data_IF_782671445286
#
_entry.id   IF_782671445286
#
_cell.length_a   1.000
_cell.length_b   1.000
_cell.length_c   1.000
_cell.angle_alpha   90.00
_cell.angle_beta   90.00
_cell.angle_gamma   90.00
#
_symmetry.space_group_name_H-M   'P 1'
#
loop_
_entity.id
_entity.type
_entity.pdbx_description
1 polymer ?
#
# COMPACT_ATOMS: atom_id res chain seq x y z
N UNK A 1 7.21 28.17 38.90
CA UNK A 1 7.39 28.40 37.71
C UNK A 1 8.83 27.89 36.49
N UNK A 2 9.03 27.30 35.36
CA UNK A 2 10.02 26.65 34.87
C UNK A 2 10.70 28.30 34.21
N UNK A 3 12.02 28.25 34.58
CA UNK A 3 12.62 29.53 34.19
C UNK A 3 13.76 28.98 32.91
N UNK A 4 13.19 27.85 32.53
CA UNK A 4 14.70 27.64 31.79
C UNK A 4 13.65 27.55 29.49
N UNK A 5 13.58 28.02 29.09
CA UNK A 5 13.33 27.85 27.59
C UNK A 5 13.91 28.69 27.09
N UNK A 6 15.46 29.06 26.35
CA UNK A 6 15.71 29.85 25.88
C UNK A 6 15.11 29.62 24.46
N UNK A 7 14.55 30.76 24.22
CA UNK A 7 13.73 30.56 22.69
C UNK A 7 14.83 30.90 21.77
N UNK A 8 15.72 29.66 21.58
CA UNK A 8 16.45 29.83 20.18
C UNK A 8 16.13 30.56 18.92
N UNK A 9 16.05 31.92 18.48
CA UNK A 9 15.73 32.34 17.06
C UNK A 9 16.20 31.94 15.87
N UNK A 10 15.96 32.23 14.48
CA UNK A 10 16.26 31.15 13.56
C UNK A 10 18.45 32.07 13.86
N UNK A 11 18.14 33.28 13.96
CA UNK A 11 19.43 33.64 13.65
C UNK A 11 20.60 33.18 14.85
N UNK A 12 19.85 32.69 15.89
CA UNK A 12 20.69 32.07 16.99
C UNK A 12 21.35 30.99 16.87
N UNK A 13 19.85 29.97 16.49
CA UNK A 13 20.81 28.53 15.36
C UNK A 13 21.24 28.67 14.05
N UNK A 14 21.31 29.77 13.13
CA UNK A 14 22.80 29.95 12.43
C UNK A 14 24.05 30.17 12.62
N UNK A 15 23.91 30.81 13.52
CA UNK A 15 25.14 31.18 14.32
C UNK A 15 25.85 30.36 15.51
N UNK A 16 25.06 29.17 16.05
CA UNK A 16 25.33 28.10 16.81
C UNK A 16 25.52 27.18 15.73
N UNK A 17 24.94 26.80 14.90
CA UNK A 17 25.66 25.42 13.53
C UNK A 17 27.01 26.35 12.69
N UNK A 18 26.83 27.70 12.32
CA UNK A 18 28.37 27.57 11.91
C UNK A 18 29.18 27.81 12.80
N UNK A 19 29.10 28.27 14.33
CA UNK A 19 30.40 27.49 15.26
C UNK A 19 30.40 26.52 15.33
N UNK A 20 29.59 25.44 15.11
CA UNK A 20 30.03 24.08 15.44
C UNK A 20 30.68 23.63 14.31
N UNK A 21 29.74 23.42 13.12
CA UNK A 21 30.22 23.40 11.82
C UNK A 21 31.79 23.58 11.43
N UNK A 22 32.33 24.78 11.80
CA UNK A 22 33.72 25.19 11.69
C UNK A 22 34.64 24.95 12.65
N UNK A 23 33.88 24.13 13.90
CA UNK A 23 34.72 23.84 15.14
C UNK A 23 35.09 22.01 14.90
N UNK A 24 33.86 21.06 13.90
CA UNK A 24 34.16 20.37 13.69
C UNK A 24 34.08 18.64 14.67
N UNK A 25 33.72 19.20 15.85
CA UNK A 25 32.89 17.99 16.96
C UNK A 25 31.88 17.88 17.18
N UNK A 26 31.42 17.03 17.21
CA UNK A 26 29.71 16.39 17.11
C UNK A 26 29.89 15.88 18.53
N UNK A 27 30.20 16.20 19.45
CA UNK A 27 30.54 16.42 20.95
C UNK A 27 29.92 17.24 21.33
N UNK A 28 29.72 18.62 20.88
CA UNK A 28 29.82 20.10 21.29
C UNK A 28 28.02 20.47 21.21
N UNK A 29 27.63 19.95 20.91
CA UNK A 29 25.79 20.36 20.59
C UNK A 29 25.12 19.08 20.89
N UNK A 30 24.41 19.67 22.43
CA UNK A 30 23.37 18.78 23.09
C UNK A 30 22.39 18.24 21.97
N UNK A 31 22.41 16.87 21.67
CA UNK A 31 21.22 16.42 20.75
C UNK A 31 19.88 16.56 20.51
N UNK A 32 19.57 17.19 21.78
CA UNK A 32 18.18 17.22 21.82
C UNK A 32 17.93 19.15 20.65
N UNK A 33 19.10 19.22 20.59
CA UNK A 33 18.92 20.57 19.93
C UNK A 33 19.45 20.63 18.74
N UNK A 34 19.77 19.57 18.38
CA UNK A 34 20.45 19.04 16.47
C UNK A 34 19.54 19.25 16.09
N UNK A 35 18.37 18.75 15.88
CA UNK A 35 17.36 18.91 14.94
C UNK A 35 16.87 20.55 14.80
N UNK A 36 16.97 20.88 16.24
CA UNK A 36 16.11 22.74 15.89
C UNK A 36 17.19 23.79 15.56
N UNK A 37 18.80 23.38 15.74
CA UNK A 37 19.77 23.98 14.77
C UNK A 37 19.76 24.09 13.40
N UNK A 38 20.29 22.72 13.28
CA UNK A 38 19.80 22.12 11.75
C UNK A 38 19.20 22.81 10.69
N UNK A 39 17.76 22.62 11.29
CA UNK A 39 16.90 23.29 10.79
C UNK A 39 16.54 24.26 10.64
N UNK A 40 16.76 25.30 11.60
CA UNK A 40 17.08 27.06 11.73
C UNK A 40 17.97 27.26 10.70
N UNK A 41 18.83 26.58 10.91
CA UNK A 41 20.45 27.28 9.55
C UNK A 41 19.93 26.86 8.75
N UNK A 42 19.39 26.19 8.29
CA UNK A 42 18.94 25.56 6.66
C UNK A 42 17.68 26.05 6.55
N UNK A 43 16.97 26.66 6.99
CA UNK A 43 15.55 27.46 6.22
C UNK A 43 15.45 28.38 5.42
N UNK A 44 16.66 29.64 5.50
CA UNK A 44 16.59 30.51 4.80
C UNK A 44 17.92 30.47 3.93
N UNK A 45 19.06 29.11 3.96
CA UNK A 45 20.54 29.42 3.77
C UNK A 45 20.13 29.25 1.99
N UNK A 46 21.21 29.85 1.69
CA UNK A 46 21.94 30.33 0.40
C UNK A 46 22.65 29.36 -0.28
N UNK A 47 22.68 27.65 0.44
CA UNK A 47 23.22 26.71 0.20
C UNK A 47 24.71 26.70 1.11
N UNK A 48 25.34 27.94 1.40
CA UNK A 48 26.28 27.77 2.18
C UNK A 48 26.88 26.21 3.32
N UNK A 49 25.44 26.26 3.94
CA UNK A 49 25.38 25.85 5.44
C UNK A 49 24.87 24.20 5.09
N UNK A 50 23.83 24.46 4.09
CA UNK A 50 23.66 23.03 3.45
C UNK A 50 25.09 22.21 3.14
N UNK A 51 25.63 22.79 1.97
CA UNK A 51 26.73 21.90 1.52
C UNK A 51 27.33 21.59 2.72
N UNK A 52 27.70 21.97 4.38
CA UNK A 52 28.51 21.64 5.31
C UNK A 52 27.73 20.06 5.79
N UNK A 53 26.30 20.77 5.68
CA UNK A 53 25.91 19.74 6.63
C UNK A 53 25.00 18.29 5.70
N UNK A 54 25.38 18.93 4.17
CA UNK A 54 25.25 17.95 3.41
C UNK A 54 26.89 16.59 3.61
N UNK A 55 27.89 17.77 3.35
CA UNK A 55 29.14 16.82 3.43
C UNK A 55 29.10 16.20 4.77
N UNK A 56 28.40 16.68 5.88
CA UNK A 56 28.76 15.54 7.19
C UNK A 56 27.82 14.10 7.00
N UNK A 57 26.78 14.79 5.87
CA UNK A 57 25.60 13.49 5.96
C UNK A 57 26.07 12.18 5.37
N UNK A 58 27.03 12.38 4.28
CA UNK A 58 28.23 11.48 3.22
C UNK A 58 28.94 11.42 4.33
N UNK A 59 29.66 11.68 4.78
CA UNK A 59 31.15 11.38 5.73
C UNK A 59 30.60 10.62 6.75
N UNK A 60 29.18 10.02 7.39
CA UNK A 60 29.00 9.18 8.81
C UNK A 60 28.93 7.87 8.74
N UNK A 61 30.22 7.33 9.18
CA UNK A 61 30.40 5.96 9.71
C UNK A 61 29.42 5.00 10.34
N UNK A 62 28.31 4.26 9.90
CA UNK A 62 27.57 3.52 10.95
C UNK A 62 28.45 2.86 11.74
N UNK A 63 28.52 3.22 12.75
CA UNK A 63 29.44 1.91 13.60
C UNK A 63 28.65 2.69 15.03
N UNK A 64 27.30 1.92 15.84
CA UNK A 64 26.52 2.06 16.66
C UNK A 64 25.21 2.72 16.43
N UNK A 65 24.67 2.84 17.59
CA UNK A 65 23.33 3.19 18.45
C UNK A 65 23.08 4.58 17.83
N UNK A 66 24.25 5.47 18.38
CA UNK A 66 24.43 6.81 18.35
C UNK A 66 24.35 7.65 17.02
N UNK A 67 24.84 6.92 15.92
CA UNK A 67 25.10 7.54 14.74
C UNK A 67 23.50 7.56 14.13
N UNK A 68 22.76 6.85 14.32
CA UNK A 68 21.61 6.60 13.71
C UNK A 68 20.78 7.99 13.91
N UNK A 69 20.83 8.08 15.64
CA UNK A 69 20.16 9.64 16.13
C UNK A 69 20.77 10.70 15.46
N UNK A 70 21.67 10.54 15.32
CA UNK A 70 23.11 12.18 14.19
C UNK A 70 22.42 12.03 12.55
N UNK A 71 22.23 10.90 11.91
CA UNK A 71 22.01 10.57 10.84
C UNK A 71 20.62 11.50 10.54
N UNK A 72 19.45 11.02 11.65
CA UNK A 72 18.19 11.20 11.47
C UNK A 72 17.97 12.92 11.58
N UNK A 73 18.84 13.59 12.54
CA UNK A 73 18.82 15.04 13.09
C UNK A 73 19.43 15.66 12.04
N UNK A 74 20.19 15.05 10.91
CA UNK A 74 20.84 15.65 10.25
C UNK A 74 20.09 15.63 8.89
N UNK A 75 19.18 14.24 8.49
CA UNK A 75 18.18 14.51 7.65
C UNK A 75 17.10 15.46 7.87
N UNK A 76 16.57 15.03 9.01
CA UNK A 76 15.76 16.37 9.16
C UNK A 76 15.90 17.97 9.34
N UNK A 77 17.02 18.14 9.38
CA UNK A 77 17.74 19.71 9.01
C UNK A 77 17.85 20.11 7.36
N UNK A 78 18.44 18.81 6.78
CA UNK A 78 18.15 19.36 5.10
C UNK A 78 17.27 19.41 4.62
N UNK A 79 15.54 18.55 5.02
CA UNK A 79 14.60 18.64 4.65
C UNK A 79 13.70 19.93 5.60
N UNK A 80 14.30 20.70 6.27
CA UNK A 80 13.77 22.12 6.52
C UNK A 80 13.99 23.05 5.25
N UNK A 81 14.95 22.95 4.22
CA UNK A 81 15.63 23.73 2.97
C UNK A 81 14.24 24.42 2.21
N UNK A 82 14.29 25.83 2.33
CA UNK A 82 13.08 26.87 1.59
C UNK A 82 13.94 27.03 0.19
N UNK A 83 15.32 27.04 -0.03
CA UNK A 83 15.84 27.15 -1.64
C UNK A 83 15.09 25.89 -2.65
N UNK A 84 15.07 26.19 -3.90
CA UNK A 84 14.42 24.86 -4.45
C UNK A 84 15.95 23.75 -5.10
N UNK A 85 17.15 25.18 -5.29
CA UNK A 85 18.15 24.38 -6.05
C UNK A 85 18.76 23.78 -5.01
N UNK A 86 19.05 23.45 -3.56
CA UNK A 86 19.18 23.12 -2.79
C UNK A 86 18.52 21.83 -2.37
N UNK A 87 17.28 21.97 -2.74
CA UNK A 87 16.73 20.64 -2.14
C UNK A 87 16.81 19.78 -3.43
N UNK A 88 17.11 20.26 -5.03
CA UNK A 88 17.12 19.40 -5.53
C UNK A 88 18.76 18.95 -5.33
N UNK A 89 19.18 19.44 -5.55
CA UNK A 89 20.58 18.79 -4.97
C UNK A 89 20.96 17.61 -4.33
N UNK A 90 20.23 17.70 -2.90
CA UNK A 90 19.78 16.35 -2.24
C UNK A 90 18.82 15.33 -2.91
N UNK A 91 17.78 15.22 -4.01
CA UNK A 91 16.66 14.76 -4.59
C UNK A 91 17.97 14.09 -5.75
N UNK A 92 19.11 14.37 -6.30
CA UNK A 92 19.94 14.41 -7.27
C UNK A 92 20.91 13.21 -6.68
N UNK A 93 21.39 13.69 -5.11
CA UNK A 93 22.41 12.76 -4.58
C UNK A 93 21.41 11.36 -4.50
N UNK A 94 20.40 11.75 -4.29
CA UNK A 94 19.52 10.04 -4.01
C UNK A 94 19.09 9.39 -5.00
N UNK A 95 18.83 10.02 -5.97
CA UNK A 95 18.46 9.59 -7.29
C UNK A 95 19.36 8.74 -7.99
N UNK A 96 20.86 8.69 -7.55
CA UNK A 96 22.08 8.56 -7.72
C UNK A 96 22.61 6.96 -6.88
N UNK A 97 22.30 5.46 -7.84
CA UNK A 97 22.58 4.63 -6.66
C UNK A 97 24.37 3.82 -6.74
N UNK A 98 24.84 5.22 -7.52
CA UNK A 98 26.17 4.78 -7.15
C UNK A 98 26.92 5.98 -5.74
N UNK A 99 25.87 6.50 -5.57
CA UNK A 99 26.39 7.44 -4.50
C UNK A 99 26.58 7.12 -2.96
N UNK A 100 27.70 7.59 -2.81
CA UNK A 100 27.51 7.59 -1.13
C UNK A 100 26.11 7.50 -0.17
N UNK A 101 24.89 8.37 -0.74
CA UNK A 101 23.89 8.69 -0.37
C UNK A 101 22.78 7.86 -0.48
N UNK A 102 22.92 7.22 -1.75
CA UNK A 102 22.51 5.62 -2.37
C UNK A 102 22.09 4.73 -0.59
N UNK A 103 23.83 4.21 -0.22
CA UNK A 103 23.95 3.15 0.73
C UNK A 103 23.19 3.66 2.39
N UNK A 104 23.05 4.41 2.60
CA UNK A 104 22.86 5.23 4.00
C UNK A 104 20.48 5.12 3.94
N UNK A 105 20.54 4.60 4.67
CA UNK A 105 18.67 4.60 4.81
C UNK A 105 18.24 5.59 4.60
N UNK A 106 18.13 6.47 3.83
CA UNK A 106 17.49 8.02 3.49
C UNK A 106 16.06 8.20 3.76
N UNK A 107 15.21 6.79 4.16
CA UNK A 107 13.79 7.18 4.08
C UNK A 107 13.48 8.09 5.02
N UNK A 108 14.38 8.68 6.41
CA UNK A 108 13.83 9.84 6.59
C UNK A 108 13.84 10.96 6.44
N UNK A 109 15.17 11.65 5.12
CA UNK A 109 14.82 13.03 4.64
C UNK A 109 13.70 12.74 4.39
N UNK A 110 13.45 12.25 2.83
CA UNK A 110 12.63 12.30 2.41
C UNK A 110 11.12 12.18 2.51
N UNK A 111 10.68 11.40 3.78
CA UNK A 111 9.73 11.08 4.93
C UNK A 111 9.60 12.89 5.68
N UNK A 112 10.96 13.60 5.77
CA UNK A 112 10.67 15.19 6.08
C UNK A 112 10.16 16.44 5.27
N UNK A 113 10.80 15.80 3.85
CA UNK A 113 10.54 16.59 2.95
C UNK A 113 8.74 17.35 2.30
N UNK A 114 8.39 15.88 2.53
CA UNK A 114 6.75 15.72 2.73
C UNK A 114 6.14 16.25 3.32
N UNK A 115 6.54 17.23 4.70
CA UNK A 115 6.23 17.92 5.97
C UNK A 115 6.59 19.04 5.39
N UNK A 116 7.31 19.73 4.76
CA UNK A 116 7.75 21.16 3.92
C UNK A 116 7.20 21.50 3.09
N UNK A 117 5.80 22.64 2.59
CA UNK A 117 4.93 22.82 1.44
C UNK A 117 5.98 23.29 0.14
N UNK A 118 6.75 23.96 0.40
CA UNK A 118 8.14 23.98 -0.63
C UNK A 118 9.04 22.98 -0.88
N UNK A 119 9.72 22.13 0.01
CA UNK A 119 10.09 21.22 -0.58
C UNK A 119 9.32 20.00 -1.03
N UNK A 120 8.29 20.19 -0.77
CA UNK A 120 6.99 19.01 -1.37
C UNK A 120 6.88 19.51 -2.72
N UNK A 121 6.50 20.66 -3.42
CA UNK A 121 6.31 21.54 -4.70
C UNK A 121 7.72 21.54 -5.00
N UNK A 122 8.88 21.41 -4.92
CA UNK A 122 10.25 21.44 -5.46
C UNK A 122 10.29 19.66 -6.13
N UNK A 123 9.70 18.76 -4.64
CA UNK A 123 9.90 17.51 -4.74
C UNK A 123 8.92 16.59 -6.24
N UNK A 124 7.93 17.18 -5.81
CA UNK A 124 6.77 17.44 -7.18
C UNK A 124 7.25 17.93 -8.34
N UNK A 125 8.10 19.02 -8.47
CA UNK A 125 8.39 19.49 -9.98
C UNK A 125 9.40 18.78 -10.34
N UNK A 126 10.38 18.41 -9.32
CA UNK A 126 11.98 17.34 -9.56
C UNK A 126 11.17 15.99 -10.48
N UNK A 127 10.34 15.55 -9.37
CA UNK A 127 9.71 14.09 -10.05
C UNK A 127 9.05 13.75 -11.62
N UNK A 128 8.37 15.30 -11.54
CA UNK A 128 7.77 15.61 -12.88
C UNK A 128 8.44 15.93 -14.17
N UNK A 129 10.00 16.72 -14.03
CA UNK A 129 10.95 17.50 -14.78
C UNK A 129 12.08 15.97 -15.13
N UNK A 130 12.03 15.46 -14.10
CA UNK A 130 12.75 14.35 -14.08
C UNK A 130 12.49 13.43 -15.23
N UNK A 131 13.80 13.14 -16.44
CA UNK A 131 13.76 11.83 -17.31
C UNK A 131 14.14 10.66 -16.55
N UNK A 132 14.31 10.24 -15.39
CA UNK A 132 15.25 9.42 -14.81
C UNK A 132 14.22 8.24 -14.63
N UNK A 133 14.46 7.44 -15.49
CA UNK A 133 14.58 5.78 -15.19
C UNK A 133 13.65 5.28 -13.96
N UNK A 134 12.22 4.74 -14.61
CA UNK A 134 10.84 3.97 -14.03
C UNK A 134 11.80 3.90 -12.25
N UNK A 135 12.84 2.99 -12.53
CA UNK A 135 13.74 2.49 -11.55
C UNK A 135 13.88 3.66 -10.30
N UNK A 136 14.21 4.63 -10.63
CA UNK A 136 14.55 5.59 -9.57
C UNK A 136 13.22 6.01 -8.61
N UNK A 137 11.66 6.05 -9.55
CA UNK A 137 10.56 6.63 -9.20
C UNK A 137 10.12 5.41 -8.43
N UNK A 138 10.62 4.01 -8.41
CA UNK A 138 9.89 2.97 -7.65
C UNK A 138 10.81 2.57 -6.57
N UNK A 139 11.94 3.14 -6.42
CA UNK A 139 12.78 3.38 -5.36
C UNK A 139 12.53 4.36 -4.64
N UNK A 140 12.08 5.21 -4.53
CA UNK A 140 11.21 6.84 -3.84
C UNK A 140 10.00 5.83 -3.00
N UNK A 141 9.33 5.27 -4.17
CA UNK A 141 8.11 4.91 -3.91
C UNK A 141 8.44 3.70 -2.45
N UNK A 142 9.27 3.04 -3.10
CA UNK A 142 9.36 1.90 -1.79
C UNK A 142 10.28 2.51 -0.35
N UNK A 143 10.67 3.36 -0.76
CA UNK A 143 11.23 4.87 0.20
C UNK A 143 10.23 4.84 1.12
N UNK A 144 8.60 5.80 0.49
CA UNK A 144 7.97 6.05 0.73
C UNK A 144 7.24 4.67 2.31
N UNK A 145 6.91 3.44 1.27
CA UNK A 145 6.11 2.65 1.95
C UNK A 145 6.96 2.03 2.88
N UNK A 146 8.07 1.82 3.41
CA UNK A 146 8.75 0.98 3.81
C UNK A 146 9.51 2.08 5.26
N UNK A 147 8.95 3.04 5.36
CA UNK A 147 9.08 3.84 6.76
C UNK A 147 8.20 4.27 7.55
N UNK A 148 8.17 2.92 8.49
CA UNK A 148 6.81 2.50 9.75
C UNK A 148 6.50 3.40 10.48
N UNK A 149 7.37 5.25 10.77
CA UNK A 149 6.97 6.09 11.43
C UNK A 149 6.06 6.89 11.41
N UNK A 150 5.01 6.68 10.59
CA UNK A 150 3.92 7.60 11.21
C UNK A 150 2.47 6.62 10.42
N UNK A 151 1.70 6.23 11.73
CA UNK A 151 0.29 5.68 11.64
C UNK A 151 -0.70 6.11 10.33
N UNK A 152 -0.93 5.55 9.58
CA UNK A 152 -2.55 5.41 9.03
C UNK A 152 -3.05 6.62 8.19
N UNK A 153 -2.06 7.48 7.83
CA UNK A 153 -2.32 8.52 6.97
C UNK A 153 -1.77 8.17 5.19
N UNK A 154 -2.65 7.27 4.51
CA UNK A 154 -2.39 7.42 3.38
C UNK A 154 -2.38 8.88 3.05
N UNK A 155 -1.19 9.52 2.60
CA UNK A 155 -0.79 10.64 2.10
C UNK A 155 -1.42 10.98 0.74
N UNK A 156 -2.40 11.80 0.41
CA UNK A 156 -2.80 11.60 -1.05
C UNK A 156 -1.25 11.65 -2.02
N UNK A 157 -0.42 12.23 -1.34
CA UNK A 157 1.16 11.72 -1.98
C UNK A 157 1.42 10.01 -2.18
N UNK A 158 0.81 9.72 -1.45
CA UNK A 158 0.93 7.67 -1.73
C UNK A 158 -0.03 7.65 -3.16
N UNK A 159 -0.81 8.17 -3.13
CA UNK A 159 -1.86 7.74 -3.98
C UNK A 159 -1.58 8.33 -5.55
N UNK A 160 -1.08 9.79 -5.15
CA UNK A 160 -0.21 10.62 -6.65
C UNK A 160 0.62 9.29 -7.45
N UNK A 161 1.29 9.19 -6.38
CA UNK A 161 2.68 8.47 -6.60
C UNK A 161 2.43 7.31 -7.33
N UNK A 162 1.57 6.52 -7.54
CA UNK A 162 0.67 5.10 -7.32
C UNK A 162 0.43 5.91 -8.81
N UNK A 163 -0.24 6.95 -8.99
CA UNK A 163 -1.61 7.51 -10.07
C UNK A 163 -0.46 7.62 -11.41
N UNK A 164 0.49 8.23 -10.72
CA UNK A 164 1.17 8.78 -11.76
C UNK A 164 2.70 7.78 -12.27
N UNK A 165 3.17 6.98 -12.01
CA UNK A 165 4.35 5.82 -12.03
C UNK A 165 3.91 4.45 -11.98
N UNK A 166 2.63 3.99 -11.61
CA UNK A 166 2.49 2.81 -11.60
C UNK A 166 1.35 2.40 -12.76
N UNK A 167 2.36 1.38 -13.81
CA UNK A 167 0.82 1.90 -15.02
C UNK A 167 -0.32 1.08 -14.57
N UNK A 168 -1.14 1.73 -14.69
CA UNK A 168 -2.67 1.38 -14.39
C UNK A 168 -2.94 -0.19 -15.61
N UNK A 169 -2.90 0.40 -16.50
CA UNK A 169 -3.09 -0.60 -17.72
C UNK A 169 -2.04 -1.45 -18.77
N UNK A 170 -0.91 -2.15 -18.16
CA UNK A 170 -0.14 -3.01 -18.90
C UNK A 170 -0.67 -4.42 -18.88
N UNK A 171 -1.72 -4.26 -19.86
CA UNK A 171 -2.53 -5.70 -20.05
C UNK A 171 -2.48 -6.13 -21.57
N UNK A 172 -2.42 -7.56 -21.96
CA UNK A 172 -1.68 -8.12 -20.54
C UNK A 172 -0.06 -7.90 -19.96
N UNK A 173 0.16 -8.27 -18.59
CA UNK A 173 1.59 -8.38 -17.82
C UNK A 173 1.87 -10.07 -18.50
N UNK A 174 2.94 -9.76 -19.48
CA UNK A 174 3.75 -10.87 -19.80
C UNK A 174 4.61 -11.49 -19.07
N UNK A 175 5.00 -11.32 -17.66
CA UNK A 175 5.49 -12.05 -17.20
C UNK A 175 5.03 -12.96 -16.40
N UNK A 176 5.08 -14.54 -16.62
CA UNK A 176 4.60 -15.65 -15.62
C UNK A 176 5.48 -15.78 -14.55
N UNK A 177 4.22 -16.29 -13.43
CA UNK A 177 4.30 -16.70 -12.41
C UNK A 177 5.46 -17.90 -12.16
N UNK A 178 6.66 -18.62 -11.68
CA UNK A 178 6.84 -19.67 -11.82
C UNK A 178 5.85 -20.59 -11.51
N UNK A 179 5.57 -21.96 -11.74
CA UNK A 179 5.13 -23.26 -11.56
C UNK A 179 5.33 -24.20 -10.22
N UNK A 180 6.34 -23.50 -9.58
CA UNK A 180 6.70 -24.34 -8.53
C UNK A 180 5.87 -24.19 -7.17
N UNK A 181 4.92 -22.87 -7.24
CA UNK A 181 4.02 -22.90 -6.17
C UNK A 181 2.81 -22.90 -6.73
N UNK A 182 1.74 -23.96 -6.14
CA UNK A 182 0.66 -24.25 -6.52
C UNK A 182 -0.63 -23.72 -5.82
N UNK A 183 -1.83 -22.42 -5.86
CA UNK A 183 -2.49 -22.39 -4.64
C UNK A 183 -3.22 -23.32 -4.73
N UNK A 184 -3.71 -23.46 -3.86
CA UNK A 184 -5.09 -24.35 -3.40
C UNK A 184 -6.04 -23.97 -3.02
N UNK A 185 -6.07 -22.78 -2.29
CA UNK A 185 -6.54 -22.07 -1.58
C UNK A 185 -6.48 -20.66 -0.98
N UNK A 186 -7.21 -19.74 -1.23
CA UNK A 186 -7.46 -18.13 -0.61
C UNK A 186 -8.20 -17.89 0.58
N UNK A 187 -7.93 -17.51 1.75
CA UNK A 187 -8.59 -16.97 2.65
C UNK A 187 -8.24 -15.65 2.33
N UNK A 188 -9.48 -14.96 2.09
CA UNK A 188 -9.26 -13.41 1.85
C UNK A 188 -10.61 -12.57 2.67
N UNK A 189 -10.12 -11.85 3.69
CA UNK A 189 -10.94 -10.46 3.96
C UNK A 189 -10.70 -9.06 3.55
N UNK A 190 -11.80 -8.61 3.09
CA UNK A 190 -11.41 -6.99 2.66
C UNK A 190 -12.47 -6.47 3.12
N UNK A 191 -11.90 -5.11 3.84
CA UNK A 191 -12.59 -4.10 3.93
C UNK A 191 -12.52 -2.97 3.05
N UNK A 192 -13.46 -2.06 2.31
CA UNK A 192 -13.71 -1.39 1.49
C UNK A 192 -13.66 0.32 2.13
N UNK A 193 -13.01 1.16 1.98
CA UNK A 193 -13.42 2.49 2.78
C UNK A 193 -14.12 3.48 1.08
N UNK A 194 -14.70 4.27 1.69
CA UNK A 194 -15.95 4.96 0.32
C UNK A 194 -16.61 5.99 1.12
N UNK A 195 -16.82 6.56 0.58
CA UNK A 195 -17.88 7.66 1.24
C UNK A 195 -19.37 7.00 1.74
N UNK A 196 -19.75 7.32 2.84
CA UNK A 196 -21.01 6.30 2.94
C UNK A 196 -21.33 6.48 4.66
N UNK A 197 -21.94 6.27 5.28
CA UNK A 197 -22.55 6.32 6.79
C UNK A 197 -21.70 5.67 7.58
N UNK A 198 -20.22 5.22 7.55
CA UNK A 198 -19.12 4.51 8.10
C UNK A 198 -18.43 6.01 8.43
N UNK A 199 -17.60 6.22 9.18
CA UNK A 199 -16.77 7.11 9.53
C UNK A 199 -14.96 6.47 10.13
N UNK A 200 -14.07 7.33 8.78
CA UNK A 200 -13.04 6.33 8.91
C UNK A 200 -11.90 8.05 8.60
N UNK A 201 -10.74 7.60 8.78
CA UNK A 201 -9.72 8.12 9.08
C UNK A 201 -9.34 8.73 7.40
N UNK A 202 -9.15 10.52 7.43
CA UNK A 202 -9.53 11.15 5.78
C UNK A 202 -8.72 10.48 4.84
N UNK A 203 -7.13 9.99 5.45
CA UNK A 203 -6.24 8.98 4.31
C UNK A 203 -7.00 7.74 3.84
N UNK A 204 -8.03 7.27 4.82
CA UNK A 204 -8.91 5.99 4.21
C UNK A 204 -9.75 6.50 3.09
N UNK A 205 -9.58 7.43 2.65
CA UNK A 205 -11.20 7.69 1.77
C UNK A 205 -10.50 6.79 0.56
N UNK A 206 -11.45 6.20 -0.14
CA UNK A 206 -11.14 5.26 -1.93
C UNK A 206 -10.05 4.34 -1.78
N UNK A 207 -9.80 4.04 -0.59
CA UNK A 207 -8.91 2.50 -0.32
C UNK A 207 -9.56 1.62 -0.28
N UNK A 208 -8.99 0.35 0.57
CA UNK A 208 -9.15 -0.82 1.16
C UNK A 208 -8.31 -1.18 1.86
N UNK A 209 -8.75 -2.14 3.14
CA UNK A 209 -7.44 -3.14 3.92
C UNK A 209 -7.93 -4.57 3.30
N UNK A 210 -6.74 -5.00 3.40
CA UNK A 210 -7.22 -6.71 2.87
C UNK A 210 -6.11 -7.52 3.76
N UNK A 211 -6.64 -8.72 3.87
CA UNK A 211 -5.76 -9.91 4.36
C UNK A 211 -6.21 -11.22 3.71
N UNK A 212 -4.97 -12.11 3.45
CA UNK A 212 -5.21 -12.86 2.36
C UNK A 212 -4.18 -14.20 3.37
N UNK A 213 -4.94 -15.21 3.16
CA UNK A 213 -3.99 -16.49 3.52
C UNK A 213 -3.74 -17.12 2.31
N UNK A 214 -3.06 -17.82 1.63
CA UNK A 214 -2.70 -18.22 0.24
C UNK A 214 -2.13 -19.89 0.90
N UNK A 215 -3.02 -20.78 0.88
CA UNK A 215 -2.41 -22.41 1.07
C UNK A 215 -2.26 -22.84 -0.02
N UNK A 216 -1.12 -23.16 -0.42
CA UNK A 216 -0.67 -23.69 -1.39
C UNK A 216 0.24 -24.73 -1.64
N UNK A 217 1.17 -25.79 -2.51
CA UNK A 217 1.92 -26.63 -2.56
C UNK A 217 3.36 -26.41 -3.75
N UNK A 218 4.28 -26.61 -2.38
CA UNK A 218 5.51 -26.45 -3.36
C UNK A 218 5.80 -27.75 -3.97
N UNK A 219 6.03 -27.46 -5.10
CA UNK A 219 6.53 -28.66 -6.49
C UNK A 219 7.68 -28.07 -7.22
N UNK A 220 8.24 -28.56 -7.53
CA UNK A 220 9.78 -28.73 -8.13
C UNK A 220 11.09 -28.57 -7.47
N UNK A 221 12.07 -27.76 -7.72
CA UNK A 221 13.04 -28.16 -6.90
C UNK A 221 12.86 -27.02 -5.56
N UNK A 222 14.02 -27.66 -5.41
CA UNK A 222 14.22 -26.35 -3.43
C UNK A 222 14.34 -24.81 -3.79
N UNK A 223 13.93 -23.98 -3.14
CA UNK A 223 14.13 -22.42 -3.69
C UNK A 223 14.06 -21.60 -2.01
N UNK A 224 14.51 -20.31 -2.40
CA UNK A 224 14.63 -19.20 -1.32
C UNK A 224 13.38 -18.30 -1.92
N UNK A 225 12.43 -18.44 -3.00
CA UNK A 225 12.20 -17.07 -3.41
C UNK A 225 10.76 -17.05 -3.61
N UNK A 226 9.84 -16.71 -2.94
CA UNK A 226 8.09 -16.67 -3.57
C UNK A 226 8.04 -16.06 -4.29
N UNK A 227 7.19 -15.92 -5.68
CA UNK A 227 6.97 -14.37 -6.71
C UNK A 227 5.33 -14.66 -6.88
N UNK A 228 4.87 -13.58 -6.39
CA UNK A 228 3.42 -13.98 -6.74
C UNK A 228 3.20 -12.57 -7.59
N UNK A 229 1.86 -12.23 -7.95
CA UNK A 229 0.78 -11.05 -8.35
C UNK A 229 0.61 -10.20 -7.24
N UNK A 230 1.23 -9.06 -7.20
CA UNK A 230 -0.20 -7.95 -6.68
C UNK A 230 0.26 -6.83 -7.22
N UNK A 231 -0.30 -5.85 -7.45
CA UNK A 231 -0.45 -4.36 -8.25
C UNK A 231 -0.99 -2.82 -7.38
N UNK A 232 -0.36 -2.02 -7.18
CA UNK A 232 -0.37 -1.18 -6.35
C UNK A 232 -1.09 -1.30 -5.08
N UNK A 233 -0.68 -2.04 -4.17
CA UNK A 233 -1.15 -2.71 -2.94
C UNK A 233 0.52 -2.38 -1.66
N UNK A 234 0.01 -2.15 -0.92
CA UNK A 234 1.21 -1.33 0.54
C UNK A 234 1.05 -3.14 1.36
N UNK A 235 2.08 -3.43 1.31
CA UNK A 235 2.13 -4.67 2.00
C UNK A 235 2.64 -3.96 3.50
N UNK A 236 1.60 -4.30 4.89
CA UNK A 236 2.14 -4.21 5.95
C UNK A 236 2.82 -5.31 6.90
N UNK A 237 2.33 -6.57 6.55
CA UNK A 237 3.02 -7.39 6.91
C UNK A 237 2.68 -8.90 6.08
N UNK A 238 3.93 -9.43 6.19
CA UNK A 238 3.97 -10.80 5.26
C UNK A 238 4.42 -12.07 6.76
N UNK A 239 3.74 -12.90 6.82
CA UNK A 239 3.88 -14.96 7.33
C UNK A 239 4.17 -15.30 6.59
N UNK A 240 5.55 -16.32 6.35
CA UNK A 240 5.77 -17.32 5.36
C UNK A 240 5.34 -18.84 6.29
N UNK A 241 4.83 -19.50 6.07
CA UNK A 241 5.17 -20.74 6.90
C UNK A 241 4.68 -22.20 5.67
N UNK A 242 5.87 -22.74 6.35
CA UNK A 242 6.30 -24.24 5.52
C UNK A 242 5.98 -25.31 6.52
N UNK A 243 5.11 -26.50 6.10
CA UNK A 243 4.21 -27.45 6.66
C UNK A 243 4.86 -28.47 5.88
N UNK A 244 5.91 -29.25 6.42
CA UNK A 244 6.56 -30.83 5.72
C UNK A 244 5.56 -31.73 6.01
N UNK A 245 5.81 -32.91 4.67
CA UNK A 245 4.61 -33.64 4.86
C UNK A 245 4.73 -34.55 6.15
N UNK A 246 5.73 -34.53 6.62
CA UNK A 246 6.18 -35.04 8.19
C UNK A 246 7.10 -33.88 9.14
N UNK A 247 5.84 -33.36 9.43
CA UNK A 247 6.76 -32.26 10.45
C UNK A 247 5.53 -30.73 11.33
N UNK A 248 5.84 -30.50 12.09
CA UNK A 248 5.39 -29.48 12.42
C UNK A 248 4.73 -28.21 11.51
N UNK A 249 4.05 -27.21 11.60
CA UNK A 249 4.19 -26.14 10.96
C UNK A 249 5.64 -24.96 11.12
N UNK A 250 5.83 -24.44 10.58
CA UNK A 250 7.23 -23.84 10.91
C UNK A 250 7.11 -22.41 10.37
N UNK A 251 7.40 -21.19 11.12
CA UNK A 251 7.27 -19.56 10.23
C UNK A 251 8.87 -19.80 9.60
N UNK A 252 8.80 -19.49 8.29
CA UNK A 252 9.80 -19.09 7.67
C UNK A 252 10.70 -17.49 7.91
N UNK A 253 11.58 -16.77 8.22
CA UNK A 253 11.42 -15.46 8.03
C UNK A 253 11.95 -15.03 6.70
N UNK A 254 11.50 -13.88 6.19
CA UNK A 254 11.87 -13.38 4.97
C UNK A 254 12.63 -12.33 5.27
N UNK A 255 14.32 -12.30 3.98
CA UNK A 255 15.22 -11.18 4.68
C UNK A 255 14.72 -10.20 3.73
N UNK A 256 13.88 -9.90 2.82
CA UNK A 256 13.30 -8.71 1.89
C UNK A 256 12.21 -9.47 0.68
N UNK A 257 11.54 -7.85 0.74
CA UNK A 257 10.91 -8.11 -0.81
C UNK A 257 11.19 -7.14 -1.80
N UNK A 258 10.72 -7.59 -3.19
CA UNK A 258 10.89 -6.48 -4.26
C UNK A 258 10.00 -6.30 -4.60
N UNK A 259 9.08 -5.38 -5.04
CA UNK A 259 8.36 -4.99 -5.67
C UNK A 259 8.63 -4.39 -7.27
N UNK A 260 7.98 -5.34 -7.93
CA UNK A 260 8.31 -4.87 -9.34
C UNK A 260 6.80 -4.29 -10.20
N UNK A 261 6.87 -3.25 -9.86
CA UNK A 261 5.59 -2.02 -10.63
C UNK A 261 5.54 -2.23 -11.84
N UNK A 262 6.54 -2.51 -13.13
CA UNK A 262 6.45 -2.89 -14.20
C UNK A 262 5.54 -4.31 -14.55
N UNK A 263 5.33 -5.13 -13.85
CA UNK A 263 5.36 -6.34 -14.62
C UNK A 263 4.12 -6.90 -13.44
N UNK A 264 3.99 -5.93 -12.46
CA UNK A 264 2.71 -6.36 -11.06
C UNK A 264 2.95 -7.56 -10.44
N UNK A 265 4.16 -7.53 -9.66
CA UNK A 265 4.84 -8.71 -9.05
C UNK A 265 5.49 -8.41 -7.61
N UNK A 266 4.99 -8.99 -6.85
CA UNK A 266 6.01 -9.01 -5.61
C UNK A 266 6.43 -10.70 -5.03
N UNK A 267 8.16 -10.10 -5.10
CA UNK A 267 8.82 -11.22 -4.57
C UNK A 267 9.33 -11.26 -3.49
N UNK A 268 9.21 -12.08 -2.45
CA UNK A 268 9.49 -12.47 -1.41
C UNK A 268 10.71 -13.53 -1.32
N UNK A 269 11.71 -13.00 -0.30
CA UNK A 269 13.26 -13.13 -0.08
C UNK A 269 13.67 -14.53 1.10
N UNK A 270 13.32 -15.51 0.96
CA UNK A 270 13.24 -16.60 2.17
C UNK A 270 15.08 -16.30 3.10
N UNK A 271 15.38 -16.37 3.83
CA UNK A 271 16.33 -16.64 5.04
C UNK A 271 16.55 -18.25 4.86
N UNK A 272 15.55 -19.00 4.85
CA UNK A 272 15.54 -20.68 4.49
C UNK A 272 15.00 -21.57 3.65
N UNK A 273 15.48 -22.15 2.89
CA UNK A 273 15.05 -22.97 1.97
C UNK A 273 13.54 -23.30 1.94
N UNK A 274 12.68 -23.39 0.80
CA UNK A 274 11.61 -24.20 1.29
C UNK A 274 11.85 -25.93 0.53
N UNK A 275 11.44 -26.77 1.35
CA UNK A 275 11.64 -28.32 1.01
C UNK A 275 10.60 -28.31 -0.22
N UNK A 276 11.25 -29.86 -0.94
CA UNK A 276 10.59 -30.39 -2.18
C UNK A 276 9.03 -30.98 -1.18
N UNK A 277 8.43 -30.62 -1.96
CA UNK A 277 6.78 -30.98 -1.55
C UNK A 277 6.63 -30.77 -0.08
N UNK A 278 6.63 -29.29 0.15
CA UNK A 278 5.77 -29.14 1.52
C UNK A 278 4.94 -28.17 1.05
N UNK A 279 3.62 -28.28 2.10
CA UNK A 279 2.55 -27.11 2.02
C UNK A 279 3.00 -25.70 2.94
N UNK A 280 2.66 -25.31 1.61
CA UNK A 280 2.91 -23.85 2.40
C UNK A 280 1.63 -22.71 2.59
N UNK A 281 1.76 -21.80 3.68
CA UNK A 281 1.26 -20.43 4.01
C UNK A 281 1.90 -19.49 3.51
N UNK A 282 1.04 -19.16 3.11
CA UNK A 282 1.50 -16.91 3.13
C UNK A 282 0.21 -16.20 3.24
N UNK A 283 0.79 -15.59 4.80
CA UNK A 283 -0.37 -14.74 5.03
C UNK A 283 0.60 -13.55 5.21
N UNK A 284 -0.61 -12.28 4.21
CA UNK A 284 -0.01 -11.06 4.13
C UNK A 284 -1.48 -10.14 4.25
N UNK A 285 -0.89 -8.71 5.30
CA UNK A 285 -1.56 -7.74 5.39
C UNK A 285 -1.39 -6.38 4.55
N UNK A 286 -2.07 -6.04 3.53
CA UNK A 286 -2.17 -5.06 2.98
C UNK A 286 -3.34 -4.08 2.85
N UNK A 287 -3.34 -2.58 2.20
CA UNK A 287 -4.09 -2.10 1.82
C UNK A 287 -3.86 -1.95 0.28
N UNK A 288 -5.19 -1.24 -0.06
CA UNK A 288 -4.89 -1.24 -1.58
C UNK A 288 -5.63 0.34 -2.15
N UNK A 289 -5.77 0.24 -3.08
CA UNK A 289 -6.37 1.91 -4.12
C UNK A 289 -7.66 1.44 -4.51
N UNK A 290 -8.77 2.14 -4.66
CA UNK A 290 -10.16 2.38 -4.96
C UNK A 290 -9.78 2.99 -6.18
N UNK A 291 -10.26 2.73 -7.41
CA UNK A 291 -10.28 3.71 -8.79
C UNK A 291 -11.65 4.20 -8.73
N UNK A 292 -11.47 5.39 -9.26
CA UNK A 292 -12.67 6.07 -9.43
C UNK A 292 -13.24 6.09 -10.40
N UNK A 293 -13.24 5.69 -11.32
CA UNK A 293 -13.52 5.23 -12.57
C UNK A 293 -14.52 4.23 -12.72
N UNK A 294 -15.37 4.05 -13.46
CA UNK A 294 -15.86 2.89 -13.89
C UNK A 294 -15.12 2.00 -14.96
N UNK A 295 -15.45 0.96 -15.25
CA UNK A 295 -15.60 -0.59 -15.24
C UNK A 295 -13.99 -1.55 -15.19
N UNK A 296 -12.79 -1.07 -14.32
CA UNK A 296 -11.98 -2.07 -14.62
C UNK A 296 -10.85 -2.39 -13.35
N UNK A 297 -10.71 -3.41 -13.09
CA UNK A 297 -10.08 -3.74 -11.72
C UNK A 297 -10.94 -3.75 -10.26
N UNK A 298 -10.69 -2.74 -8.99
CA UNK A 298 -11.50 -2.39 -8.02
C UNK A 298 -11.62 -1.17 -7.71
N UNK A 299 -13.11 -0.72 -8.41
CA UNK A 299 -13.34 0.44 -8.09
C UNK A 299 -15.02 1.12 -7.81
N UNK A 300 -14.74 2.41 -7.14
CA UNK A 300 -16.14 2.60 -6.78
C UNK A 300 -17.24 3.15 -8.04
N UNK A 301 -18.42 3.11 -7.61
CA UNK A 301 -19.52 3.96 -8.74
C UNK A 301 -20.79 4.43 -7.68
N UNK A 302 -21.21 5.66 -8.23
CA UNK A 302 -22.16 6.20 -7.67
C UNK A 302 -23.51 6.65 -8.24
N UNK A 303 -24.42 6.88 -7.64
CA UNK A 303 -25.54 6.89 -7.86
C UNK A 303 -26.85 7.82 -6.84
N UNK A 304 -27.56 8.61 -7.85
CA UNK A 304 -28.81 9.12 -6.63
C UNK A 304 -29.64 8.44 -6.29
N UNK A 305 -29.72 7.75 -5.03
CA UNK A 305 -31.23 6.98 -4.83
C UNK A 305 -32.43 7.55 -4.70
N UNK A 306 -33.14 7.00 -5.29
CA UNK A 306 -34.64 7.14 -6.04
C UNK A 306 -35.45 7.61 -4.48
N UNK A 307 -35.20 7.23 -3.43
CA UNK A 307 -36.61 7.40 -2.18
C UNK A 307 -36.06 8.69 -1.80
N UNK A 308 -34.73 8.69 -1.55
CA UNK A 308 -34.53 10.18 -0.61
C UNK A 308 -33.33 11.20 -1.75
N UNK A 309 -33.41 10.80 -3.15
CA UNK A 309 -32.11 11.85 -4.17
C UNK A 309 -30.82 12.02 -3.40
N UNK A 310 -30.33 11.43 -2.42
CA UNK A 310 -28.90 11.29 -1.89
C UNK A 310 -28.05 10.59 -3.01
N UNK A 311 -26.77 10.82 -3.11
CA UNK A 311 -25.77 10.06 -3.85
C UNK A 311 -25.33 9.33 -2.48
N UNK A 312 -25.32 8.17 -3.58
CA UNK A 312 -24.58 6.31 -2.61
C UNK A 312 -23.79 6.59 -3.27
N UNK A 313 -22.71 5.52 -2.95
CA UNK A 313 -21.57 4.71 -3.18
C UNK A 313 -21.85 3.38 -3.19
N UNK A 314 -21.28 2.79 -4.19
CA UNK A 314 -20.97 1.27 -4.20
C UNK A 314 -19.31 1.24 -4.92
N UNK A 315 -18.86 0.30 -3.72
CA UNK A 315 -17.55 -0.81 -4.22
C UNK A 315 -17.59 -1.86 -5.20
N UNK A 316 -17.31 -2.25 -6.01
CA UNK A 316 -17.25 -2.93 -6.83
C UNK A 316 -15.73 -3.36 -7.58
N UNK A 317 -15.98 -4.72 -7.97
CA UNK A 317 -14.77 -5.73 -8.80
C UNK A 317 -15.30 -6.04 -10.02
N UNK A 318 -14.26 -5.70 -10.96
CA UNK A 318 -14.27 -6.47 -12.54
C UNK A 318 -12.74 -6.33 -12.51
N UNK A 319 -12.41 -7.46 -13.08
CA UNK A 319 -11.14 -8.63 -13.34
C UNK A 319 -10.68 -9.09 -14.87
N UNK A 320 -11.68 -9.21 -15.27
CA UNK A 320 -11.74 -9.72 -16.45
C UNK A 320 -11.12 -8.47 -17.94
N UNK A 321 -11.46 -7.49 -17.73
CA UNK A 321 -10.90 -5.87 -17.75
C UNK A 321 -9.83 -6.03 -16.37
N UNK A 322 -8.49 -5.25 -16.78
CA UNK A 322 -7.50 -4.83 -15.85
C UNK A 322 -7.76 -4.10 -15.01
N UNK A 323 -6.92 -3.56 -13.96
CA UNK A 323 -5.98 -3.99 -13.57
C UNK A 323 -6.08 -5.32 -12.88
N UNK A 324 -6.87 -6.25 -13.16
CA UNK A 324 -6.86 -8.03 -12.59
C UNK A 324 -7.19 -7.79 -11.38
N UNK A 325 -7.04 -9.41 -10.74
CA UNK A 325 -7.37 -9.74 -9.20
C UNK A 325 -6.07 -9.09 -8.44
N UNK A 326 -5.08 -9.12 -8.85
CA UNK A 326 -4.13 -8.60 -8.33
C UNK A 326 -4.12 -7.29 -7.91
N UNK A 327 -4.61 -6.08 -8.25
CA UNK A 327 -5.22 -5.13 -8.10
C UNK A 327 -6.13 -4.69 -6.71
N UNK A 328 -6.70 -6.27 -6.01
CA UNK A 328 -7.59 -6.54 -5.10
C UNK A 328 -6.49 -7.31 -3.99
N UNK A 329 -5.95 -8.72 -4.67
CA UNK A 329 -6.04 -9.50 -3.98
C UNK A 329 -4.18 -9.73 -4.16
N UNK A 330 -3.37 -10.02 -3.35
CA UNK A 330 -2.06 -10.59 -3.74
C UNK A 330 -2.10 -11.74 -4.05
N UNK A 331 -1.90 -12.08 -5.12
CA UNK A 331 -2.42 -13.48 -5.51
C UNK A 331 -1.86 -14.20 -6.93
N UNK A 332 -1.86 -15.77 -7.14
CA UNK A 332 -1.28 -16.14 -8.60
C UNK A 332 -2.11 -15.91 -9.29
N UNK A 333 -2.11 -14.76 -10.20
CA UNK A 333 -3.20 -14.28 -11.30
C UNK A 333 -2.74 -14.47 -12.69
N UNK A 334 -2.83 -15.59 -12.58
CA UNK A 334 -3.32 -16.51 -14.02
C UNK A 334 -4.34 -17.27 -13.91
N UNK A 335 -4.85 -17.56 -15.68
CA UNK A 335 -6.15 -18.23 -15.54
C UNK A 335 -6.16 -19.84 -15.46
N UNK A 336 -4.41 -20.38 -15.33
CA UNK A 336 -4.08 -21.78 -15.10
C UNK A 336 -4.45 -22.18 -13.90
N UNK A 337 -3.90 -20.83 -12.66
CA UNK A 337 -3.79 -20.71 -11.51
C UNK A 337 -5.03 -21.18 -10.19
N UNK A 338 -5.90 -21.87 -10.78
CA UNK A 338 -7.53 -22.08 -9.75
C UNK A 338 -7.00 -22.58 -8.79
N UNK A 339 -8.19 -22.15 -7.64
CA UNK A 339 -8.14 -22.30 -6.40
C UNK A 339 -9.70 -21.96 -6.27
N UNK A 340 -9.66 -22.27 -4.66
CA UNK A 340 -11.14 -22.62 -3.88
C UNK A 340 -10.46 -20.68 -3.13
N UNK A 341 -11.83 -20.27 -2.88
CA UNK A 341 -11.73 -18.77 -2.48
C UNK A 341 -13.10 -18.49 -1.38
N UNK A 342 -12.14 -18.79 -0.17
CA UNK A 342 -12.85 -18.05 1.11
C UNK A 342 -13.11 -16.57 1.62
N UNK A 343 -14.61 -15.72 0.98
CA UNK A 343 -14.57 -14.45 0.97
C UNK A 343 -15.02 -13.91 2.30
N UNK A 344 -14.69 -13.17 3.03
CA UNK A 344 -15.21 -12.41 4.39
C UNK A 344 -15.22 -10.70 3.59
N UNK A 345 -16.25 -9.86 3.82
CA UNK A 345 -15.96 -8.16 3.75
C UNK A 345 -16.49 -7.85 4.55
N UNK A 346 -16.13 -6.58 4.99
CA UNK A 346 -16.62 -5.72 6.45
C UNK A 346 -16.75 -4.37 5.18
N UNK A 347 -18.32 -4.41 6.30
CA UNK A 347 -18.72 -3.18 5.27
C UNK A 347 -19.82 -2.30 6.31
N UNK A 348 -20.15 -0.93 6.07
CA UNK A 348 -20.73 -0.25 7.08
C UNK A 348 -22.68 -1.08 7.46
N UNK A 349 -23.04 -0.83 8.15
CA UNK A 349 -24.10 -1.58 8.77
C UNK A 349 -25.47 -1.77 8.37
N UNK A 350 -25.22 -0.26 7.31
CA UNK A 350 -26.38 -0.04 6.71
C UNK A 350 -26.33 -0.59 5.09
N UNK A 351 -25.58 -1.17 4.40
CA UNK A 351 -25.21 -1.73 3.41
C UNK A 351 -25.45 -3.28 3.00
N UNK A 352 -25.28 -3.55 1.69
CA UNK A 352 -25.32 -4.90 1.59
C UNK A 352 -24.07 -5.50 0.95
N UNK A 353 -23.14 -6.70 1.33
CA UNK A 353 -22.05 -7.25 0.69
C UNK A 353 -22.86 -8.37 -0.11
N UNK A 354 -21.98 -8.91 -1.43
CA UNK A 354 -22.12 -9.60 -2.74
C UNK A 354 -21.03 -10.00 -2.96
N UNK A 355 -20.80 -11.17 -2.97
CA UNK A 355 -20.22 -11.68 -3.57
C UNK A 355 -20.60 -13.39 -4.42
N UNK A 356 -19.38 -14.28 -4.94
CA UNK A 356 -19.92 -15.25 -5.95
C UNK A 356 -20.93 -16.15 -5.39
N UNK A 357 -20.68 -16.34 -3.99
CA UNK A 357 -21.36 -17.58 -3.31
C UNK A 357 -22.15 -16.73 -2.45
N UNK A 358 -23.25 -17.72 -2.48
CA UNK A 358 -24.33 -17.35 -0.84
C UNK A 358 -23.43 -16.91 0.19
N UNK A 359 -24.06 -16.03 1.36
CA UNK A 359 -24.13 -15.60 2.55
C UNK A 359 -23.60 -16.79 3.39
N UNK A 360 -22.72 -17.11 4.07
CA UNK A 360 -23.01 -17.95 5.46
C UNK A 360 -23.03 -17.75 6.17
N UNK A 361 -22.90 -16.40 6.77
CA UNK A 361 -22.79 -15.87 7.99
C UNK A 361 -22.79 -14.00 8.11
N UNK A 362 -23.80 -13.22 8.38
CA UNK A 362 -23.82 -11.94 8.53
C UNK A 362 -23.65 -11.77 10.07
N UNK A 363 -22.65 -10.81 10.36
CA UNK A 363 -22.36 -10.73 12.15
C UNK A 363 -22.24 -9.32 11.95
N UNK A 364 -22.98 -8.44 13.23
CA UNK A 364 -23.01 -6.67 13.22
C UNK A 364 -21.89 -7.08 14.12
N UNK A 365 -20.72 -6.43 13.46
CA UNK A 365 -19.11 -6.15 14.44
C UNK A 365 -19.52 -5.10 15.80
N UNK A 366 -20.68 -4.07 15.48
CA UNK A 366 -20.58 -3.17 16.35
C UNK A 366 -20.21 -2.08 15.47
N UNK A 367 -19.87 -0.64 16.28
CA UNK A 367 -19.49 0.41 15.39
C UNK A 367 -19.41 0.95 14.36
N UNK A 368 -21.07 0.07 13.91
CA UNK A 368 -21.81 0.78 12.43
C UNK A 368 -20.71 0.02 11.45
N UNK A 369 -20.10 -1.09 11.45
CA UNK A 369 -19.50 -1.77 10.80
C UNK A 369 -20.50 -3.53 10.67
N UNK A 370 -20.70 -4.03 9.80
CA UNK A 370 -21.42 -5.50 9.72
C UNK A 370 -19.80 -6.14 8.84
N UNK A 371 -20.01 -7.38 9.25
CA UNK A 371 -19.04 -8.85 8.49
C UNK A 371 -20.09 -9.92 7.88
N UNK A 372 -19.71 -10.06 6.35
CA UNK A 372 -20.51 -11.29 5.71
C UNK A 372 -19.09 -12.02 5.53
N UNK A 373 -19.61 -13.49 5.78
CA UNK A 373 -18.67 -14.22 5.62
C UNK A 373 -19.41 -15.60 4.37
N UNK A 374 -18.96 -15.45 2.98
CA UNK A 374 -19.12 -16.32 2.21
C UNK A 374 -19.61 -18.08 2.01
N UNK A 375 -19.89 -18.51 1.84
CA UNK A 375 -19.43 -19.91 1.50
C UNK A 375 -18.21 -20.18 0.35
N UNK A 376 -17.64 -21.01 0.63
CA UNK A 376 -16.75 -21.22 -0.11
C UNK A 376 -17.18 -21.53 -1.82
N UNK A 377 -16.01 -20.90 -2.96
CA UNK A 377 -16.26 -20.93 -4.10
C UNK A 377 -16.25 -22.42 -4.47
N UNK A 378 -16.70 -22.61 -5.70
CA UNK A 378 -15.81 -23.86 -6.50
C UNK A 378 -14.54 -23.62 -7.00
N UNK A 379 -13.80 -24.42 -7.56
CA UNK A 379 -12.10 -24.44 -8.11
C UNK A 379 -12.81 -23.14 -9.23
N UNK A 380 -11.88 -22.14 -9.20
CA UNK A 380 -11.98 -21.16 -10.30
C UNK A 380 -10.98 -20.08 -10.10
N UNK A 381 -10.57 -19.94 -11.44
CA UNK A 381 -10.02 -18.68 -12.02
C UNK A 381 -9.56 -17.40 -10.69
N UNK A 382 -8.54 -16.60 -10.93
CA UNK A 382 -8.65 -15.03 -10.28
C UNK A 382 -9.98 -14.23 -10.39
N UNK A 383 -9.72 -14.01 -11.82
CA UNK A 383 -10.34 -13.42 -12.71
C UNK A 383 -11.76 -13.23 -12.40
N UNK A 384 -12.22 -14.56 -11.96
CA UNK A 384 -14.26 -14.52 -11.23
C UNK A 384 -14.49 -14.07 -10.46
N UNK A 385 -13.21 -13.30 -9.33
CA UNK A 385 -13.59 -13.03 -8.15
C UNK A 385 -14.46 -12.08 -8.34
N UNK A 386 -15.84 -11.79 -7.35
CA UNK A 386 -16.29 -10.99 -7.42
C UNK A 386 -17.03 -10.60 -5.89
N UNK A 387 -16.57 -9.28 -5.84
CA UNK A 387 -17.28 -8.60 -4.63
C UNK A 387 -17.66 -7.03 -4.73
N UNK A 388 -18.84 -7.44 -4.44
CA UNK A 388 -19.89 -5.64 -4.36
C UNK A 388 -20.23 -4.95 -2.87
N UNK A 389 -20.46 -3.94 -2.58
CA UNK A 389 -20.78 -3.37 -1.22
C UNK A 389 -21.54 -2.37 -1.64
N UNK A 390 -22.93 -1.75 -1.27
CA UNK A 390 -23.37 -0.56 -1.09
C UNK A 390 -24.87 -1.01 -1.25
N UNK A 391 -25.93 0.17 -1.06
CA UNK A 391 -27.05 -0.33 -1.04
C UNK A 391 -28.17 -0.30 -1.70
N UNK A 392 -28.03 -1.53 -1.76
CA UNK A 392 -28.92 -2.97 -2.74
C UNK A 392 -29.96 -3.20 -2.27
N UNK A 393 -31.07 -3.68 -2.53
CA UNK A 393 -32.26 -4.09 -2.66
C UNK A 393 -31.70 -4.88 -4.39
N UNK A 394 -32.83 -6.45 -3.57
CA UNK A 394 -32.98 -7.74 -4.32
C UNK A 394 -34.68 -8.09 -4.71
N UNK A 395 -34.73 -8.20 -6.31
CA UNK A 395 -35.85 -9.27 -6.44
C UNK A 395 -35.63 -10.40 -6.27
N UNK A 396 -36.07 -11.49 -6.21
CA UNK A 396 -35.45 -12.93 -6.04
C UNK A 396 -36.68 -13.95 -6.47
N UNK A 397 -36.17 -15.23 -7.41
CA UNK A 397 -37.13 -15.94 -7.31
C UNK A 397 -36.25 -17.62 -7.46
N UNK A 398 -37.60 -18.53 -8.01
CA UNK A 398 -37.05 -19.81 -8.14
C UNK A 398 -37.12 -20.47 -9.82
N UNK A 399 -36.05 -21.11 -10.34
CA UNK A 399 -36.06 -21.65 -11.84
C UNK A 399 -36.73 -22.38 -11.24
N UNK A 400 -37.33 -23.48 -12.71
CA UNK A 400 -38.20 -24.73 -12.73
C UNK A 400 -37.32 -25.83 -11.97
N UNK A 401 -35.95 -25.64 -11.99
CA UNK A 401 -35.24 -26.65 -11.31
C UNK A 401 -35.06 -25.89 -9.23
N UNK A 402 -35.45 -25.15 -8.85
CA UNK A 402 -35.40 -25.10 -7.79
C UNK A 402 -34.13 -23.90 -7.50
N UNK A 403 -33.11 -23.61 -8.54
CA UNK A 403 -32.31 -22.45 -7.93
C UNK A 403 -32.27 -21.21 -7.95
N UNK A 404 -32.27 -20.51 -6.69
CA UNK A 404 -32.11 -19.48 -6.22
C UNK A 404 -31.30 -18.36 -7.43
N UNK A 405 -32.41 -17.33 -7.91
CA UNK A 405 -31.66 -15.99 -8.67
C UNK A 405 -32.28 -14.74 -7.92
N UNK A 406 -31.23 -14.10 -7.66
CA UNK A 406 -31.45 -12.91 -6.99
C UNK A 406 -30.66 -11.63 -8.51
N UNK A 407 -31.69 -10.55 -8.54
CA UNK A 407 -31.53 -9.29 -9.31
C UNK A 407 -31.27 -8.47 -8.32
N UNK A 408 -30.01 -8.09 -8.10
CA UNK A 408 -29.52 -6.63 -7.14
C UNK A 408 -29.53 -5.03 -8.07
N UNK A 409 -30.26 -4.36 -6.97
CA UNK A 409 -30.67 -2.90 -7.92
C UNK A 409 -29.80 -2.40 -6.79
N UNK A 410 -29.75 -1.12 -7.09
CA UNK A 410 -29.66 0.26 -5.79
C UNK A 410 -31.02 0.29 -5.05
N UNK A 411 -30.87 0.49 -3.76
CA UNK A 411 -32.45 0.24 -3.79
C UNK A 411 -33.17 1.33 -4.13
N UNK A 412 -34.40 1.34 -4.26
CA UNK A 412 -35.82 2.32 -5.15
C UNK A 412 -35.81 1.82 -6.00
N UNK A 413 -34.79 1.20 -6.92
CA UNK A 413 -34.45 1.04 -8.53
C UNK A 413 -35.03 -0.48 -8.73
N UNK A 414 -36.00 -1.80 -7.75
CA UNK A 414 -36.01 -3.08 -8.12
C UNK A 414 -36.97 -3.24 -9.34
N UNK A 415 -37.63 -2.55 -9.27
CA UNK A 415 -38.36 -2.73 -10.83
C UNK A 415 -38.13 -2.56 -12.04
N UNK A 416 -36.99 -1.96 -12.09
CA UNK A 416 -35.86 -1.83 -13.21
C UNK A 416 -35.30 -3.47 -13.25
N UNK A 417 -35.07 -4.36 -12.59
CA UNK A 417 -35.03 -5.59 -12.88
C UNK A 417 -35.43 -6.46 -12.80
N UNK A 418 -37.08 -6.26 -12.94
CA UNK A 418 -38.60 -7.61 -12.96
C UNK A 418 -37.85 -8.11 -14.75
N UNK A 419 -37.49 -6.96 -15.70
CA UNK A 419 -37.16 -8.08 -16.94
C UNK A 419 -36.13 -9.24 -16.54
N UNK A 420 -35.18 -8.91 -15.70
CA UNK A 420 -33.67 -9.32 -15.83
C UNK A 420 -34.42 -10.93 -14.72
N UNK A 421 -34.76 -10.39 -14.37
CA UNK A 421 -35.42 -11.68 -12.91
C UNK A 421 -36.36 -12.64 -14.32
N UNK A 422 -37.18 -12.02 -14.41
CA UNK A 422 -37.97 -12.79 -15.31
C UNK A 422 -37.34 -13.85 -16.51
N UNK A 423 -36.81 -13.11 -17.33
CA UNK A 423 -35.38 -13.55 -18.23
C UNK A 423 -34.83 -15.04 -17.55
N UNK A 424 -33.98 -14.66 -16.33
CA UNK A 424 -33.42 -15.81 -15.54
C UNK A 424 -34.07 -16.91 -14.73
N UNK A 425 -35.15 -16.62 -14.86
CA UNK A 425 -36.13 -17.73 -14.10
C UNK A 425 -36.30 -18.85 -15.57
N UNK A 426 -36.72 -18.32 -16.20
CA UNK A 426 -37.14 -19.03 -17.79
C UNK A 426 -38.26 -19.05 -17.46
#
# INVERSE_FOLDING_TARGET
MLQYAVRLNIGDARQVALQFWNNGNVSTLNPDLRRAVYCGAILNDDGTNFNVLLAMFLQIELTGYYTSRELNSIAQGLACAQNPQVITKVLDLFADRSSSGYRYNIHPAFSNFYHNPVASDVMADYLKNSSANNSTYYLFLDGFLSNRRGAYTYSDMTRWMYDEYVPLGQIPWLKQLDETIVPDQYVVSVQPYFPGSYNYSIGKNFTYDGEVSIFARKVGPIQTVIMLNSHRQIIHHIRVFNQPPTGNLTELNYTSIVRDYDNATLTIHLGQPIPVNGNIQISIKYSGFIDKGPAEGTYVNWDYLEYNKQKSWIFATDFEGGPSTRSLVPCYDEPSKKAIWYVTVIYPTDMVAISNTLEESVINLGNGLSKTTFKPTEKMSSYLLAISVGDFAALRGLTKDGKLVRVWTWTGMQNNGELSLRVCLG
#
